data_IF_893046495054
#
_entry.id   IF_893046495054
#
_cell.length_a   1.000
_cell.length_b   1.000
_cell.length_c   1.000
_cell.angle_alpha   90.00
_cell.angle_beta   90.00
_cell.angle_gamma   90.00
#
_symmetry.space_group_name_H-M   'P 1'
#
loop_
_entity.id
_entity.type
_entity.pdbx_description
1 polymer ?
#
# COMPACT_ATOMS: atom_id res chain seq x y z
N UNK A 1 -13.44 13.89 -20.14
CA UNK A 1 -12.71 12.81 -18.34
C UNK A 1 -12.67 11.45 -18.99
N UNK A 2 -13.23 10.63 -19.83
CA UNK A 2 -12.27 9.03 -19.88
C UNK A 2 -11.03 8.68 -19.80
N UNK A 3 -10.52 10.19 -20.70
CA UNK A 3 -9.14 9.60 -21.29
C UNK A 3 -8.29 9.74 -20.00
N UNK A 4 -8.15 10.77 -19.15
CA UNK A 4 -7.72 11.46 -18.42
C UNK A 4 -7.58 10.32 -16.81
N UNK A 5 -9.07 9.31 -16.78
CA UNK A 5 -9.08 8.34 -16.02
C UNK A 5 -8.36 7.36 -16.55
N UNK A 6 -8.55 6.49 -17.37
CA UNK A 6 -7.71 5.41 -18.63
C UNK A 6 -6.30 5.80 -18.44
N UNK A 7 -5.71 7.20 -18.72
CA UNK A 7 -4.41 7.36 -18.18
C UNK A 7 -3.58 7.11 -16.45
N UNK A 8 -4.51 7.79 -16.06
CA UNK A 8 -4.03 7.68 -14.44
C UNK A 8 -4.43 6.04 -14.14
N UNK A 9 -5.59 5.13 -14.67
CA UNK A 9 -5.44 4.09 -14.01
C UNK A 9 -3.84 3.20 -14.56
N UNK A 10 -3.67 3.61 -15.93
CA UNK A 10 -2.61 2.72 -16.35
C UNK A 10 -1.25 2.79 -15.35
N UNK A 11 -0.93 4.54 -14.90
CA UNK A 11 0.22 4.54 -14.53
C UNK A 11 0.12 4.47 -13.48
N UNK A 12 -0.95 4.55 -12.46
CA UNK A 12 -1.00 3.67 -11.29
C UNK A 12 -0.84 2.23 -11.15
N UNK A 13 -1.60 1.57 -12.17
CA UNK A 13 -0.80 -0.15 -12.75
C UNK A 13 0.02 -0.72 -12.67
N UNK A 14 0.83 0.90 -13.50
CA UNK A 14 2.93 0.91 -13.34
C UNK A 14 3.69 0.99 -12.46
N UNK A 15 3.35 2.26 -11.85
CA UNK A 15 3.49 2.35 -10.29
C UNK A 15 3.49 1.02 -9.63
N UNK A 16 2.50 0.55 -9.53
CA UNK A 16 2.19 -0.46 -8.39
C UNK A 16 3.34 -1.99 -9.09
N UNK A 17 3.66 -2.16 -10.48
CA UNK A 17 4.03 -2.78 -10.67
C UNK A 17 5.83 -2.78 -10.18
N UNK A 18 6.39 -1.19 -10.68
CA UNK A 18 7.32 -0.95 -10.20
C UNK A 18 7.64 -0.98 -8.74
N UNK A 19 6.79 -0.46 -7.70
CA UNK A 19 6.64 -0.73 -6.45
C UNK A 19 6.60 -2.48 -5.76
N UNK A 20 6.42 -3.23 -6.71
CA UNK A 20 6.36 -5.10 -6.74
C UNK A 20 7.67 -5.15 -6.52
N UNK A 21 8.56 -4.32 -7.58
CA UNK A 21 9.90 -4.80 -8.00
C UNK A 21 10.89 -4.48 -7.15
N UNK A 22 10.54 -3.47 -6.60
CA UNK A 22 11.11 -2.33 -5.57
C UNK A 22 10.72 -3.70 -3.79
N UNK A 23 9.72 -4.10 -3.65
CA UNK A 23 9.25 -5.00 -2.67
C UNK A 23 10.38 -5.99 -2.71
N UNK A 24 10.46 -6.91 -3.70
CA UNK A 24 10.76 -8.34 -4.05
C UNK A 24 12.44 -8.05 -3.95
N UNK A 25 12.72 -6.64 -4.06
CA UNK A 25 14.17 -6.35 -3.75
C UNK A 25 14.34 -6.24 -2.37
N UNK A 26 13.59 -5.52 -1.66
CA UNK A 26 13.94 -5.47 -0.32
C UNK A 26 13.69 -7.05 0.48
N UNK A 27 12.20 -7.89 -0.12
CA UNK A 27 12.71 -9.26 0.63
C UNK A 27 13.92 -10.02 0.31
N UNK A 28 14.64 -10.16 -0.77
CA UNK A 28 16.00 -10.83 -1.13
C UNK A 28 16.82 -9.84 -0.20
N UNK A 29 16.97 -8.47 -0.11
CA UNK A 29 17.94 -8.29 0.59
C UNK A 29 17.59 -8.90 2.39
N UNK A 30 16.53 -8.91 2.50
CA UNK A 30 16.34 -8.71 3.85
C UNK A 30 16.54 -10.36 4.43
N UNK A 31 16.12 -11.38 3.29
CA UNK A 31 16.48 -13.19 3.30
C UNK A 31 18.19 -12.51 3.20
N UNK A 32 18.90 -12.17 2.18
CA UNK A 32 20.13 -12.07 2.07
C UNK A 32 20.95 -11.66 3.34
N UNK A 33 20.41 -10.63 4.18
CA UNK A 33 20.69 -10.53 5.32
C UNK A 33 20.73 -11.24 6.21
N UNK A 34 19.92 -11.69 6.30
CA UNK A 34 19.29 -13.06 7.54
C UNK A 34 20.12 -14.19 7.82
N UNK A 35 20.60 -14.27 6.01
CA UNK A 35 21.54 -15.14 5.60
C UNK A 35 23.03 -15.05 5.80
N UNK A 36 23.50 -14.26 5.60
CA UNK A 36 24.85 -13.61 6.19
C UNK A 36 25.29 -13.00 7.62
N UNK A 37 24.01 -12.88 7.86
CA UNK A 37 24.37 -13.10 9.66
C UNK A 37 24.44 -14.36 10.26
N UNK A 38 23.81 -15.63 9.91
CA UNK A 38 24.11 -16.46 10.46
C UNK A 38 25.64 -17.14 9.87
N UNK A 39 25.91 -16.49 9.06
CA UNK A 39 27.32 -16.62 8.60
C UNK A 39 28.35 -15.87 9.11
N UNK A 40 28.25 -14.92 9.72
CA UNK A 40 28.84 -13.38 10.64
C UNK A 40 29.26 -12.56 10.21
N UNK A 41 28.67 -12.02 8.66
CA UNK A 41 29.17 -11.08 7.83
C UNK A 41 27.72 -10.14 7.67
N UNK A 42 27.02 -9.63 8.54
CA UNK A 42 25.93 -8.57 8.51
C UNK A 42 26.10 -7.78 6.78
N UNK A 43 25.36 -7.80 6.34
CA UNK A 43 25.09 -7.03 5.22
C UNK A 43 25.21 -5.05 6.04
N UNK A 44 26.16 -4.13 5.58
CA UNK A 44 25.76 -2.95 6.51
C UNK A 44 24.86 -2.31 5.33
N UNK A 45 24.16 -1.61 5.76
CA UNK A 45 23.23 -0.72 5.32
C UNK A 45 21.76 -1.05 4.83
N UNK A 46 21.64 -2.35 5.43
CA UNK A 46 20.32 -2.79 5.41
C UNK A 46 19.21 -1.88 6.06
N UNK A 47 19.47 -1.62 7.02
CA UNK A 47 18.09 -1.24 8.00
C UNK A 47 17.84 0.56 6.44
N UNK A 48 18.70 1.27 6.62
CA UNK A 48 18.72 2.17 5.19
C UNK A 48 18.32 1.89 4.13
N UNK A 49 18.46 0.55 3.25
CA UNK A 49 18.13 0.43 2.20
C UNK A 49 16.40 -0.16 2.17
N UNK A 50 16.16 -0.79 3.25
CA UNK A 50 14.73 -1.04 4.09
C UNK A 50 14.13 0.11 4.11
N UNK A 51 14.55 0.86 4.82
CA UNK A 51 13.40 2.36 5.09
C UNK A 51 13.03 3.17 3.53
N UNK A 52 14.42 2.80 2.79
CA UNK A 52 14.12 3.76 1.36
C UNK A 52 13.14 2.83 0.20
N UNK A 53 13.28 1.29 0.26
CA UNK A 53 12.56 0.77 -0.74
C UNK A 53 11.27 0.98 -0.10
N UNK A 54 10.84 1.08 1.44
CA UNK A 54 9.67 1.44 1.82
C UNK A 54 8.75 1.96 1.54
N UNK A 55 9.70 3.26 1.75
CA UNK A 55 9.26 4.76 0.92
C UNK A 55 8.84 5.01 -0.44
N UNK A 56 9.65 3.95 -1.65
CA UNK A 56 9.38 3.71 -2.36
C UNK A 56 8.23 3.31 -2.92
N UNK A 57 7.98 2.30 -2.11
CA UNK A 57 7.12 0.82 -1.93
C UNK A 57 5.50 1.79 -2.26
N UNK A 58 5.38 1.99 -0.87
CA UNK A 58 4.49 2.99 -0.28
C UNK A 58 3.49 3.87 -1.02
N UNK A 59 4.98 4.62 -1.92
CA UNK A 59 4.46 5.69 -2.56
C UNK A 59 3.77 5.50 -3.58
N UNK A 60 4.31 4.05 -4.62
CA UNK A 60 3.86 3.51 -5.75
C UNK A 60 2.35 3.10 -5.36
N UNK A 61 2.24 2.22 -4.27
CA UNK A 61 1.15 1.70 -3.98
C UNK A 61 -0.09 2.26 -3.72
N UNK A 62 0.13 3.74 -2.82
CA UNK A 62 -0.76 4.74 -2.83
C UNK A 62 -1.80 5.11 -3.49
N UNK A 63 -1.48 5.36 -5.00
CA UNK A 63 -2.45 5.88 -6.27
C UNK A 63 -3.03 4.86 -6.21
N UNK A 64 -2.56 3.78 -6.57
CA UNK A 64 -3.44 2.78 -6.96
C UNK A 64 -4.30 2.25 -5.83
N UNK A 65 -3.86 2.03 -4.91
CA UNK A 65 -5.33 1.50 -3.63
C UNK A 65 -6.32 2.64 -3.02
N UNK A 66 -5.99 4.00 -3.47
CA UNK A 66 -6.80 4.62 -3.86
C UNK A 66 -7.25 4.86 -4.40
N UNK A 67 -7.52 4.51 -5.55
CA UNK A 67 -8.18 4.38 -7.02
C UNK A 67 -9.03 3.02 -6.89
N UNK A 68 -8.78 2.24 -6.53
CA UNK A 68 -9.36 0.52 -6.38
C UNK A 68 -10.43 1.10 -5.34
N UNK A 69 -10.30 1.81 -4.11
CA UNK A 69 -11.06 2.37 -2.85
C UNK A 69 -11.22 0.81 -2.31
N UNK A 70 -10.31 0.16 -1.52
CA UNK A 70 -10.50 -0.84 -0.43
C UNK A 70 -11.56 -1.16 0.63
N UNK A 71 -12.42 -0.17 0.09
CA UNK A 71 -13.40 0.21 0.55
C UNK A 71 -14.54 -1.29 0.34
N UNK A 72 -14.43 -1.35 -0.92
CA UNK A 72 -15.85 -2.12 -1.80
C UNK A 72 -16.51 -3.35 -0.67
N UNK A 73 -15.22 -3.93 0.09
CA UNK A 73 -15.58 -4.99 1.37
C UNK A 73 -15.86 -4.49 2.44
N UNK A 74 -15.56 -3.47 2.95
CA UNK A 74 -16.40 -2.50 4.50
C UNK A 74 -17.85 -1.93 3.79
N UNK A 75 -17.55 -1.73 2.55
CA UNK A 75 -19.02 -1.00 2.10
C UNK A 75 -19.83 -2.18 1.90
N UNK A 76 -19.93 -3.45 1.02
CA UNK A 76 -20.71 -4.28 1.37
C UNK A 76 -21.05 -5.24 2.89
N UNK A 77 -19.99 -5.20 3.97
CA UNK A 77 -20.50 -5.45 4.87
C UNK A 77 -21.29 -4.19 5.64
N UNK A 78 -21.07 -2.83 5.52
CA UNK A 78 -21.56 -1.57 5.82
C UNK A 78 -23.14 -1.62 5.39
N UNK A 79 -23.05 -2.34 4.12
CA UNK A 79 -24.95 -2.30 3.65
C UNK A 79 -25.54 -3.46 4.17
N UNK A 80 -25.09 -4.52 4.83
CA UNK A 80 -25.69 -5.41 5.74
C UNK A 80 -26.17 -4.86 6.97
N UNK A 81 -25.70 -3.68 7.51
CA UNK A 81 -26.09 -3.45 8.82
C UNK A 81 -26.95 -2.36 8.68
N UNK A 82 -27.59 -2.96 10.37
CA UNK A 82 -28.66 -1.43 10.45
C UNK A 82 -28.49 -0.07 9.57
N UNK A 83 -29.89 0.46 10.13
CA UNK A 83 -29.52 1.83 8.69
C UNK A 83 -28.86 2.92 9.80
N UNK A 84 -29.28 2.56 11.43
CA UNK A 84 -28.42 3.36 12.55
C UNK A 84 -26.86 3.20 12.87
N UNK A 85 -26.27 2.07 12.58
CA UNK A 85 -25.07 1.55 12.68
C UNK A 85 -24.64 2.57 11.14
N UNK A 86 -24.84 2.01 10.38
CA UNK A 86 -24.34 2.95 9.05
C UNK A 86 -23.91 4.18 8.98
N UNK A 87 -24.92 5.10 9.98
CA UNK A 87 -25.15 6.72 10.39
C UNK A 87 -23.73 6.74 10.97
N UNK A 88 -23.17 5.47 12.06
CA UNK A 88 -22.66 5.99 13.03
C UNK A 88 -20.97 5.90 12.26
N UNK A 89 -21.28 4.54 11.77
CA UNK A 89 -19.66 4.27 10.71
C UNK A 89 -19.33 5.55 9.76
N UNK A 90 -20.31 6.30 9.13
CA UNK A 90 -20.25 7.56 8.33
C UNK A 90 -19.26 8.27 9.27
N UNK A 91 -20.18 8.64 10.01
CA UNK A 91 -19.89 9.93 11.37
C UNK A 91 -17.94 9.62 11.30
N UNK A 92 -17.90 8.51 11.66
CA UNK A 92 -16.46 8.01 12.35
C UNK A 92 -15.72 8.34 11.00
N UNK A 93 -16.28 8.07 9.95
CA UNK A 93 -15.34 7.56 8.51
C UNK A 93 -15.26 9.25 8.52
N UNK A 94 -15.98 10.18 8.28
CA UNK A 94 -15.64 11.87 7.71
C UNK A 94 -15.03 12.38 9.03
N UNK A 95 -15.15 12.28 10.25
CA UNK A 95 -14.37 12.83 11.10
C UNK A 95 -13.01 12.33 11.65
N UNK A 96 -12.78 11.19 10.70
CA UNK A 96 -11.24 10.59 10.83
C UNK A 96 -10.92 10.84 9.81
N UNK A 97 -11.60 11.50 8.49
CA UNK A 97 -10.72 11.91 7.30
C UNK A 97 -10.72 13.09 7.40
N UNK A 98 -11.22 14.34 8.57
CA UNK A 98 -11.04 15.10 8.65
C UNK A 98 -9.62 15.82 9.51
N UNK A 99 -9.83 14.57 10.07
CA UNK A 99 -8.51 14.70 11.68
C UNK A 99 -7.18 14.27 10.97
#
# INVERSE_FOLDING_TARGET
MKLLDTLNYSLNRLLLALGGVFLIGMILLTCGNILLRATWVPIRGTFELMGFFGAVVTAFALGYTQVKRGHIAVDVLIHKLSPKTQGIIQVINNTLCLA
#
